data_IF_528923098222
#
_entry.id   IF_528923098222
#
_cell.length_a   1.000
_cell.length_b   1.000
_cell.length_c   1.000
_cell.angle_alpha   90.00
_cell.angle_beta   90.00
_cell.angle_gamma   90.00
#
_symmetry.space_group_name_H-M   'P 1'
#
loop_
_entity.id
_entity.type
_entity.pdbx_description
1 polymer ?
#
# COMPACT_ATOMS: atom_id res chain seq x y z
N UNK A 1 19.56 6.44 3.86
CA UNK A 1 18.86 7.27 4.19
C UNK A 1 19.10 8.65 3.27
N UNK A 2 20.23 8.97 3.44
CA UNK A 2 20.69 10.47 2.87
C UNK A 2 20.58 10.75 1.24
N UNK A 3 21.49 9.32 0.94
CA UNK A 3 21.05 8.98 -0.37
C UNK A 3 19.77 9.38 -1.42
N UNK A 4 18.58 8.59 -0.87
CA UNK A 4 17.40 8.39 -1.30
C UNK A 4 15.96 9.87 -1.55
N UNK A 5 17.06 10.75 -0.20
CA UNK A 5 16.09 11.70 0.03
C UNK A 5 17.27 13.13 -0.87
N UNK A 6 18.26 12.84 -0.99
CA UNK A 6 19.17 13.93 -1.46
C UNK A 6 18.69 13.65 -3.37
N UNK A 7 18.77 12.46 -3.75
CA UNK A 7 18.08 12.20 -4.99
C UNK A 7 17.07 12.30 -5.91
N UNK A 8 15.86 12.57 -4.50
CA UNK A 8 14.39 12.69 -5.60
C UNK A 8 14.11 13.96 -5.00
N UNK A 9 14.73 14.84 -4.36
CA UNK A 9 14.05 16.03 -4.10
C UNK A 9 12.80 16.27 -2.64
N UNK A 10 12.26 14.73 -2.13
CA UNK A 10 11.65 14.63 -1.21
C UNK A 10 11.68 14.98 0.43
N UNK A 11 10.79 16.27 0.46
CA UNK A 11 11.56 17.13 1.08
C UNK A 11 10.81 16.26 3.01
N UNK A 12 10.22 15.53 2.60
CA UNK A 12 9.56 14.92 4.18
C UNK A 12 10.06 13.61 4.33
N UNK A 13 10.78 12.84 5.02
CA UNK A 13 11.73 11.85 4.92
C UNK A 13 11.17 10.29 5.68
N UNK A 14 10.49 9.68 5.03
CA UNK A 14 11.14 8.10 5.37
C UNK A 14 10.06 7.58 6.44
N UNK A 15 9.08 7.34 7.00
CA UNK A 15 8.93 6.63 8.10
C UNK A 15 9.11 4.81 7.86
N UNK A 16 10.01 4.12 8.50
CA UNK A 16 10.79 3.17 8.46
C UNK A 16 9.67 1.83 8.82
N UNK A 17 9.29 0.95 8.76
CA UNK A 17 9.09 -0.27 9.72
C UNK A 17 10.66 -1.32 9.66
N UNK A 18 11.52 -0.69 10.48
CA UNK A 18 12.74 -2.24 10.96
C UNK A 18 11.69 -3.78 11.30
N UNK A 19 11.91 -4.41 10.12
CA UNK A 19 11.23 -5.71 10.51
C UNK A 19 11.91 -6.49 11.17
N UNK A 20 13.74 -6.26 10.95
CA UNK A 20 14.56 -7.13 11.62
C UNK A 20 15.50 -6.28 12.28
N UNK A 21 16.06 -7.06 12.77
CA UNK A 21 17.37 -6.67 13.68
C UNK A 21 18.53 -7.22 13.98
N UNK A 22 19.40 -7.38 13.22
CA UNK A 22 20.83 -8.34 13.01
C UNK A 22 21.45 -8.29 11.64
N UNK A 23 22.57 -8.43 11.86
CA UNK A 23 23.19 -9.04 10.53
C UNK A 23 23.89 -7.36 9.30
N UNK A 24 23.50 -6.82 9.78
CA UNK A 24 23.65 -5.21 9.07
C UNK A 24 23.07 -5.00 8.02
N UNK A 25 21.64 -5.90 7.67
CA UNK A 25 20.67 -5.85 7.01
C UNK A 25 19.29 -5.19 7.86
N UNK A 26 19.09 -3.72 7.14
CA UNK A 26 17.87 -3.00 7.42
C UNK A 26 16.76 -3.52 6.35
N UNK A 27 15.59 -4.87 6.40
CA UNK A 27 15.07 -4.92 5.95
C UNK A 27 13.45 -3.89 6.08
N UNK A 28 12.49 -3.51 5.10
CA UNK A 28 10.98 -3.40 5.36
C UNK A 28 10.53 -2.50 4.45
N UNK A 29 9.27 -1.99 5.16
CA UNK A 29 8.70 -0.94 3.98
C UNK A 29 9.47 0.62 4.28
N UNK A 30 8.41 1.44 3.49
CA UNK A 30 9.00 2.46 3.67
C UNK A 30 8.05 3.94 2.72
N UNK A 31 7.74 4.88 3.58
CA UNK A 31 6.92 5.81 2.63
C UNK A 31 7.41 7.08 2.37
N UNK A 32 7.86 7.54 1.16
CA UNK A 32 8.67 8.62 1.08
C UNK A 32 7.54 9.73 0.59
N UNK A 33 7.92 11.09 0.39
CA UNK A 33 6.88 12.17 0.29
C UNK A 33 7.22 13.55 0.38
N UNK A 34 6.58 14.77 -0.53
CA UNK A 34 6.70 16.13 -0.52
C UNK A 34 5.51 16.39 0.07
N UNK A 35 4.62 15.67 0.90
CA UNK A 35 3.72 16.30 1.82
C UNK A 35 3.82 16.12 3.21
N UNK A 36 4.46 16.16 4.25
CA UNK A 36 4.33 15.87 5.51
C UNK A 36 3.42 14.47 6.18
N UNK A 37 3.99 13.52 6.33
CA UNK A 37 3.65 12.37 7.24
C UNK A 37 3.46 12.72 7.98
N UNK A 38 2.09 13.04 8.79
CA UNK A 38 1.70 13.23 10.36
C UNK A 38 1.23 11.55 10.89
N UNK A 39 0.70 11.38 12.03
CA UNK A 39 0.57 10.02 12.73
C UNK A 39 1.75 8.69 12.24
N UNK A 40 2.89 8.77 11.72
CA UNK A 40 3.34 7.63 11.47
C UNK A 40 3.62 6.71 12.33
N UNK A 41 3.64 5.19 11.86
CA UNK A 41 3.48 4.19 12.68
C UNK A 41 4.31 2.98 11.76
N UNK A 42 4.82 2.39 12.73
CA UNK A 42 4.89 0.79 11.79
C UNK A 42 4.27 -0.21 12.27
N UNK A 43 3.89 -1.55 11.85
CA UNK A 43 3.12 -2.30 12.60
C UNK A 43 3.96 -3.71 11.51
N UNK A 44 4.72 -4.70 12.84
CA UNK A 44 5.10 -5.84 12.30
C UNK A 44 4.08 -6.85 12.22
N UNK A 45 4.17 -7.67 11.50
CA UNK A 45 3.14 -9.38 11.09
C UNK A 45 3.55 -9.99 12.45
N UNK A 46 3.07 -10.99 12.61
CA UNK A 46 3.76 -12.49 13.52
C UNK A 46 4.99 -13.14 13.01
N UNK A 47 5.89 -13.39 13.58
CA UNK A 47 6.87 -14.19 12.89
C UNK A 47 6.44 -14.82 11.83
N UNK A 48 7.06 -15.69 10.91
CA UNK A 48 6.90 -16.72 10.05
C UNK A 48 8.06 -17.35 9.75
N UNK A 49 8.40 -18.26 10.37
CA UNK A 49 9.90 -18.76 10.16
C UNK A 49 10.04 -20.14 8.73
N UNK A 50 10.60 -19.71 7.43
CA UNK A 50 11.82 -19.22 7.34
C UNK A 50 11.70 -17.80 7.21
N UNK A 51 10.47 -17.37 7.05
CA UNK A 51 10.39 -15.80 6.33
C UNK A 51 10.82 -15.37 7.48
N UNK A 52 11.37 -14.08 7.25
CA UNK A 52 11.33 -12.20 8.07
C UNK A 52 10.38 -11.85 8.33
N UNK A 53 10.12 -11.31 9.29
CA UNK A 53 9.26 -10.21 9.90
C UNK A 53 8.74 -9.81 8.67
N UNK A 54 7.06 -9.17 8.07
CA UNK A 54 6.96 -8.53 7.47
C UNK A 54 5.83 -7.46 7.81
N UNK A 55 5.83 -6.57 7.58
CA UNK A 55 4.44 -5.52 7.80
C UNK A 55 3.84 -4.18 6.91
N UNK A 56 3.77 -3.33 7.52
CA UNK A 56 3.56 -2.14 6.77
C UNK A 56 3.86 -1.01 7.85
N UNK A 57 3.50 -0.11 7.51
CA UNK A 57 3.96 1.08 7.78
C UNK A 57 2.49 2.87 7.07
N UNK A 58 2.34 3.09 8.13
CA UNK A 58 1.10 3.60 7.88
C UNK A 58 1.30 4.99 7.96
N UNK A 59 1.07 6.39 7.41
CA UNK A 59 0.97 7.48 7.77
C UNK A 59 -0.27 8.50 6.90
N UNK A 60 -0.70 9.93 7.83
CA UNK A 60 -1.61 10.17 7.34
C UNK A 60 -0.98 11.64 6.57
N UNK A 61 -1.59 11.81 5.71
CA UNK A 61 -0.81 13.35 4.75
C UNK A 61 -1.94 14.32 4.80
N UNK A 62 -1.69 15.39 4.30
CA UNK A 62 -2.77 16.33 3.99
C UNK A 62 -2.95 16.57 3.06
N UNK A 63 -3.53 16.14 2.09
CA UNK A 63 -4.56 16.21 0.65
C UNK A 63 -4.86 17.47 0.55
N UNK A 64 -3.67 17.83 -0.80
CA UNK A 64 -4.66 19.31 -1.80
C UNK A 64 -5.92 19.41 -1.29
N UNK A 65 -6.25 20.38 -0.49
CA UNK A 65 -7.87 20.51 -0.42
C UNK A 65 -8.39 20.32 1.25
N UNK A 66 -7.00 19.95 2.24
CA UNK A 66 -7.78 20.14 3.59
C UNK A 66 -8.36 18.38 3.86
N UNK A 67 -8.19 17.59 3.23
CA UNK A 67 -8.55 16.39 3.51
C UNK A 67 -7.42 15.38 3.94
N UNK A 68 -7.80 14.80 4.92
CA UNK A 68 -6.76 13.44 5.60
C UNK A 68 -6.93 12.32 4.68
N UNK A 69 -5.79 11.59 4.58
CA UNK A 69 -6.02 10.62 3.69
C UNK A 69 -4.66 9.50 4.45
N UNK A 70 -4.73 8.39 4.75
CA UNK A 70 -3.97 7.81 5.45
C UNK A 70 -2.98 6.91 4.51
N UNK A 71 -2.40 6.94 4.18
CA UNK A 71 -1.62 6.40 3.12
C UNK A 71 -0.55 4.72 3.48
N UNK A 72 -0.85 3.94 3.10
CA UNK A 72 0.00 2.31 3.62
C UNK A 72 0.89 2.09 3.28
N UNK A 73 1.94 1.30 3.24
CA UNK A 73 3.10 0.64 2.82
C UNK A 73 3.12 -0.49 3.25
N UNK A 74 2.37 -1.77 2.50
CA UNK A 74 2.26 -2.99 2.76
C UNK A 74 3.53 -4.14 2.32
N UNK A 75 3.90 -5.23 2.55
CA UNK A 75 4.76 -6.27 2.33
C UNK A 75 3.96 -7.28 2.80
N UNK A 76 3.61 -8.15 2.41
CA UNK A 76 2.97 -9.67 2.55
C UNK A 76 4.07 -10.45 2.77
N UNK A 77 3.59 -11.72 3.04
CA UNK A 77 4.83 -13.10 2.86
C UNK A 77 4.26 -13.68 1.82
N UNK A 78 5.86 -13.86 1.04
CA UNK A 78 6.02 -14.50 -0.37
C UNK A 78 5.76 -16.47 -0.26
N UNK A 79 6.24 -16.30 0.63
CA UNK A 79 5.84 -18.25 0.78
C UNK A 79 5.06 -18.95 0.92
N UNK A 80 3.74 -17.93 1.65
CA UNK A 80 2.65 -19.15 1.93
C UNK A 80 1.57 -18.11 2.25
N UNK A 81 0.92 -18.32 1.40
CA UNK A 81 -0.70 -17.83 1.31
C UNK A 81 -1.42 -18.16 2.50
N UNK A 82 -1.78 -19.28 3.57
CA UNK A 82 -2.22 -18.79 4.76
C UNK A 82 -1.79 -17.98 5.82
N UNK A 83 -0.22 -17.49 6.00
CA UNK A 83 -0.20 -16.72 6.26
C UNK A 83 -0.27 -14.95 6.03
N UNK A 84 0.10 -15.15 4.57
CA UNK A 84 -0.70 -13.47 3.90
C UNK A 84 -2.45 -13.37 4.64
N UNK A 85 -3.22 -14.53 4.69
CA UNK A 85 -4.18 -14.59 5.08
C UNK A 85 -4.63 -14.28 6.03
N UNK A 86 -4.11 -14.78 7.75
CA UNK A 86 -3.84 -14.24 8.62
C UNK A 86 -3.26 -12.70 8.63
N UNK A 87 -1.89 -12.47 7.77
CA UNK A 87 -1.72 -10.84 8.04
C UNK A 87 -2.80 -9.98 7.34
N UNK A 88 -3.52 -10.19 6.37
CA UNK A 88 -4.53 -9.37 5.58
C UNK A 88 -5.54 -9.19 7.20
N UNK A 89 -6.12 -9.86 7.60
CA UNK A 89 -7.00 -10.49 8.20
C UNK A 89 -6.92 -9.21 9.98
N UNK A 90 -5.18 -9.20 10.01
CA UNK A 90 -4.74 -8.35 10.84
C UNK A 90 -4.56 -6.88 10.58
N UNK A 91 -4.32 -6.58 9.67
CA UNK A 91 -4.18 -5.41 8.47
C UNK A 91 -5.26 -4.92 9.17
N UNK A 92 -6.43 -5.76 8.53
CA UNK A 92 -8.47 -5.07 8.80
C UNK A 92 -8.57 -4.91 9.71
N UNK A 93 -8.23 -5.58 10.66
CA UNK A 93 -8.74 -5.42 11.88
C UNK A 93 -7.88 -4.22 12.66
N UNK A 94 -6.78 -3.74 12.32
CA UNK A 94 -6.37 -2.68 12.64
C UNK A 94 -6.62 -0.99 11.92
N UNK A 95 -7.10 -1.44 10.18
CA UNK A 95 -7.31 0.01 9.43
C UNK A 95 -9.00 -0.22 9.34
N UNK A 96 -9.33 -1.12 9.88
CA UNK A 96 -11.28 -0.33 10.16
C UNK A 96 -11.43 0.43 11.49
N UNK A 97 -10.30 0.65 11.91
CA UNK A 97 -10.83 1.82 13.34
C UNK A 97 -10.35 3.17 12.31
N UNK A 98 -9.37 3.44 11.40
CA UNK A 98 -9.59 4.95 11.06
C UNK A 98 -10.74 5.29 10.11
N UNK A 99 -10.77 6.12 9.99
CA UNK A 99 -12.26 7.16 9.63
C UNK A 99 -11.78 7.67 8.52
N UNK A 100 -10.10 8.29 8.14
CA UNK A 100 -9.60 8.69 6.82
C UNK A 100 -10.03 8.07 5.39
N UNK A 101 -10.37 8.34 4.32
CA UNK A 101 -9.67 7.49 3.13
C UNK A 101 -8.24 6.73 2.96
N UNK A 102 -8.19 5.96 2.30
CA UNK A 102 -6.65 4.81 2.32
C UNK A 102 -6.22 5.20 0.91
N UNK A 103 -5.04 5.38 0.75
CA UNK A 103 -4.11 4.81 -0.48
C UNK A 103 -3.29 3.49 0.16
N UNK A 104 -3.66 2.14 0.34
CA UNK A 104 -2.73 0.82 0.24
C UNK A 104 -2.22 0.51 -0.89
N UNK A 105 -0.87 0.40 -0.73
CA UNK A 105 0.27 0.30 -2.05
C UNK A 105 1.36 -0.70 -1.38
N UNK A 106 1.78 -1.39 -2.03
CA UNK A 106 3.11 -2.63 -2.04
C UNK A 106 3.13 -3.77 -2.85
N UNK A 107 3.54 -4.67 -2.36
CA UNK A 107 3.89 -6.22 -2.70
C UNK A 107 3.11 -7.05 -1.55
N UNK A 108 1.81 -7.28 -2.12
CA UNK A 108 1.21 -8.12 -1.93
C UNK A 108 1.47 -10.08 -1.61
N UNK A 109 2.17 -10.31 -2.74
CA UNK A 109 2.89 -11.46 -2.94
C UNK A 109 1.93 -12.67 -3.90
N UNK A 110 0.42 -11.67 -4.07
CA UNK A 110 -0.51 -12.92 -4.62
C UNK A 110 -1.21 -11.62 -5.70
N UNK A 111 -1.84 -12.37 -6.81
CA UNK A 111 -2.55 -11.83 -7.97
C UNK A 111 -3.89 -11.85 -7.18
N UNK A 112 -4.53 -11.08 -8.04
CA UNK A 112 -6.61 -10.76 -7.56
C UNK A 112 -7.01 -12.33 -7.31
N UNK A 113 -6.74 -13.23 -8.36
CA UNK A 113 -7.67 -14.73 -8.25
C UNK A 113 -6.93 -15.35 -7.08
N UNK A 114 -5.92 -14.97 -6.55
CA UNK A 114 -4.87 -15.54 -5.88
C UNK A 114 -6.19 -16.60 -4.63
N UNK A 115 -5.04 -17.78 -4.35
CA UNK A 115 -5.48 -19.12 -4.04
C UNK A 115 -6.56 -18.63 -2.56
N UNK A 116 -6.52 -18.16 -2.07
CA UNK A 116 -7.99 -17.32 -0.72
C UNK A 116 -8.22 -15.90 -1.06
N UNK A 117 -8.24 -15.46 -2.07
CA UNK A 117 -9.01 -14.24 -2.36
C UNK A 117 -8.64 -13.14 -1.45
N UNK A 118 -7.54 -12.76 -0.89
CA UNK A 118 -7.47 -11.90 0.27
C UNK A 118 -7.75 -10.88 -0.37
N UNK A 119 -7.16 -10.52 -1.43
CA UNK A 119 -7.26 -8.86 -2.60
C UNK A 119 -9.09 -8.62 -2.26
N UNK A 120 -10.00 -9.42 -3.01
CA UNK A 120 -11.44 -9.13 -2.93
C UNK A 120 -11.39 -8.97 -1.03
N UNK A 121 -11.28 -9.64 -0.53
CA UNK A 121 -11.73 -9.50 0.57
C UNK A 121 -11.12 -8.44 1.57
N UNK A 122 -10.35 -7.80 1.32
CA UNK A 122 -9.43 -6.70 1.87
C UNK A 122 -10.28 -5.62 1.19
N UNK A 123 -10.55 -5.33 -0.23
CA UNK A 123 -11.20 -4.34 -0.98
C UNK A 123 -12.62 -4.56 -0.43
N UNK A 124 -13.22 -5.37 -0.41
CA UNK A 124 -14.74 -5.09 -0.10
C UNK A 124 -14.79 -5.14 1.56
N UNK A 125 -13.79 -5.18 2.61
CA UNK A 125 -14.05 -4.95 4.17
C UNK A 125 -13.54 -3.57 4.45
N UNK A 126 -12.46 -3.02 3.67
CA UNK A 126 -12.47 -1.44 4.07
C UNK A 126 -12.99 -0.40 2.82
N UNK A 127 -14.11 -0.91 2.10
CA UNK A 127 -14.60 -0.37 0.45
C UNK A 127 -13.56 0.50 -0.22
N UNK A 128 -12.11 -0.74 -0.93
CA UNK A 128 -11.31 0.54 -1.30
C UNK A 128 -11.65 0.06 -3.07
N UNK A 129 -11.47 0.00 -3.93
CA UNK A 129 -11.13 -0.25 -5.08
C UNK A 129 -9.47 -0.68 -5.75
N UNK A 130 -9.30 -1.30 -7.05
CA UNK A 130 -7.98 -1.08 -7.55
C UNK A 130 -7.97 -1.25 -9.15
N UNK A 131 -6.92 -0.31 -9.83
CA UNK A 131 -6.95 -0.55 -11.10
C UNK A 131 -7.69 -2.01 -12.03
N UNK A 132 -8.19 -1.66 -13.13
CA UNK A 132 -8.56 -3.02 -13.49
C UNK A 132 -7.62 -4.46 -12.90
N UNK A 133 -8.54 -5.12 -11.78
CA UNK A 133 -8.07 -6.44 -11.36
C UNK A 133 -7.98 -7.16 -11.96
N UNK A 134 -8.35 -7.10 -13.52
CA UNK A 134 -8.33 -8.35 -13.87
C UNK A 134 -8.06 -8.02 -15.53
N UNK A 135 -7.30 -7.36 -15.69
CA UNK A 135 -6.55 -7.05 -17.05
C UNK A 135 -5.56 -7.92 -17.03
N UNK A 136 -5.50 -8.20 -18.17
CA UNK A 136 -3.71 -8.80 -18.48
C UNK A 136 -3.27 -7.43 -19.06
N UNK A 137 -1.74 -7.41 -19.28
CA UNK A 137 -0.37 -6.27 -19.14
C UNK A 137 -0.17 -5.70 -18.53
N UNK A 138 -0.80 -5.70 -17.13
CA UNK A 138 -0.45 -4.88 -15.69
C UNK A 138 0.70 -5.82 -15.06
N UNK A 139 1.69 -6.71 -15.68
CA UNK A 139 2.52 -7.70 -14.72
C UNK A 139 3.25 -6.92 -14.25
N UNK A 140 3.34 -7.06 -12.64
CA UNK A 140 4.64 -6.30 -11.76
C UNK A 140 5.68 -7.19 -11.57
N UNK A 141 5.89 -8.63 -11.85
CA UNK A 141 6.51 -9.77 -11.34
C UNK A 141 6.82 -10.50 -12.66
N UNK A 142 7.63 -10.13 -13.56
CA UNK A 142 7.66 -10.80 -14.67
C UNK A 142 8.08 -12.02 -14.91
N UNK A 143 9.21 -12.94 -13.72
CA UNK A 143 8.91 -14.62 -13.46
C UNK A 143 8.22 -15.11 -13.78
N UNK A 144 7.16 -14.60 -13.15
CA UNK A 144 5.38 -15.50 -13.45
C UNK A 144 4.88 -15.27 -13.93
N UNK A 145 5.24 -13.79 -15.02
CA UNK A 145 3.92 -12.88 -15.35
C UNK A 145 2.66 -13.05 -14.02
N UNK A 146 2.70 -12.21 -13.10
CA UNK A 146 2.09 -12.15 -11.90
C UNK A 146 1.86 -10.53 -11.94
N UNK A 147 0.91 -9.93 -11.64
CA UNK A 147 0.65 -8.99 -10.90
C UNK A 147 0.58 -9.16 -9.09
N UNK A 148 1.59 -8.56 -8.81
CA UNK A 148 2.36 -8.68 -7.12
C UNK A 148 2.16 -7.53 -6.33
N UNK A 149 2.02 -6.29 -6.89
CA UNK A 149 2.24 -4.68 -6.43
C UNK A 149 0.93 -4.17 -6.81
N UNK A 150 0.22 -3.87 -5.53
CA UNK A 150 -1.21 -3.89 -6.29
C UNK A 150 -1.08 -2.10 -5.70
N UNK A 151 -2.31 -1.20 -5.69
CA UNK A 151 -2.64 0.01 -5.33
C UNK A 151 -4.01 -0.07 -5.15
N UNK A 152 -4.73 0.18 -3.84
CA UNK A 152 -5.56 -0.06 -3.54
C UNK A 152 -5.82 1.13 -2.67
N UNK A 153 -6.76 1.90 -3.34
CA UNK A 153 -7.57 3.14 -2.99
C UNK A 153 -9.07 3.02 -2.28
N UNK A 154 -9.80 3.92 -1.49
CA UNK A 154 -11.09 4.21 -0.91
C UNK A 154 -12.33 4.64 -1.73
N UNK A 155 -13.34 4.17 -1.88
CA UNK A 155 -14.47 4.63 -3.03
C UNK A 155 -14.32 6.33 -3.48
N UNK A 156 -13.97 6.77 -2.69
CA UNK A 156 -13.89 8.61 -2.86
C UNK A 156 -12.61 9.08 -3.50
N UNK A 157 -11.69 8.22 -3.74
CA UNK A 157 -10.55 8.31 -4.82
C UNK A 157 -10.70 7.59 -5.97
N UNK A 158 -10.44 8.12 -6.87
CA UNK A 158 -10.91 7.40 -8.42
C UNK A 158 -9.06 7.65 -8.85
N UNK A 159 -8.44 6.69 -9.97
CA UNK A 159 -7.47 6.42 -10.43
C UNK A 159 -7.84 7.53 -11.64
N UNK A 160 -6.87 8.30 -12.10
CA UNK A 160 -6.57 8.73 -13.24
C UNK A 160 -5.67 8.45 -14.22
N UNK A 161 -5.01 8.14 -14.01
CA UNK A 161 -3.75 7.05 -14.45
C UNK A 161 -3.08 5.65 -13.67
N UNK A 162 -2.66 5.22 -14.25
CA UNK A 162 -2.09 3.58 -14.06
C UNK A 162 -0.73 3.07 -14.78
N UNK A 163 -0.31 2.66 -14.20
CA UNK A 163 1.55 2.51 -15.19
C UNK A 163 2.02 1.98 -14.79
N UNK A 164 2.41 0.38 -15.00
CA UNK A 164 3.92 0.02 -15.14
C UNK A 164 4.67 0.38 -16.30
N UNK A 165 6.00 0.52 -14.91
CA UNK A 165 7.41 1.13 -15.33
C UNK A 165 7.67 0.00 -16.35
N UNK A 166 8.32 0.09 -17.49
CA UNK A 166 9.14 -1.10 -18.18
C UNK A 166 10.82 -1.47 -17.55
N UNK A 167 11.01 -0.42 -16.67
CA UNK A 167 12.42 -0.24 -16.71
C UNK A 167 12.69 -1.17 -15.12
N UNK A 168 13.38 -2.30 -15.38
CA UNK A 168 14.00 -3.67 -14.97
C UNK A 168 15.25 -2.89 -13.91
N UNK A 169 14.86 -2.26 -12.52
CA UNK A 169 15.78 -1.80 -11.39
C UNK A 169 15.24 -2.86 -10.22
N UNK A 170 14.69 -3.83 -10.18
CA UNK A 170 14.16 -5.12 -9.28
C UNK A 170 13.77 -6.12 -10.37
N UNK A 171 13.77 -7.54 -9.83
CA UNK A 171 12.15 -8.01 -9.87
C UNK A 171 11.05 -8.14 -9.81
N UNK A 172 10.46 -7.09 -9.13
CA UNK A 172 9.62 -6.40 -9.74
C UNK A 172 9.75 -5.16 -10.37
N UNK A 173 8.97 -5.21 -10.90
CA UNK A 173 8.72 -3.79 -11.90
C UNK A 173 7.21 -2.40 -11.33
N UNK A 174 8.25 -1.85 -11.16
CA UNK A 174 7.63 -0.14 -10.71
C UNK A 174 6.29 0.13 -11.26
N UNK A 175 5.32 0.41 -10.43
CA UNK A 175 3.43 1.24 -10.27
C UNK A 175 3.60 2.28 -10.09
N UNK A 176 3.11 3.16 -11.05
CA UNK A 176 2.88 4.50 -10.51
C UNK A 176 1.34 4.69 -10.92
N UNK A 177 0.71 5.84 -9.97
CA UNK A 177 -0.76 5.96 -10.21
C UNK A 177 -0.39 7.36 -9.87
N UNK A 178 -1.76 7.99 -10.66
CA UNK A 178 -1.74 9.58 -10.54
C UNK A 178 -3.61 8.91 -9.87
N UNK A 179 -4.08 9.53 -8.65
CA UNK A 179 -4.88 9.66 -8.17
C UNK A 179 -5.86 10.72 -7.69
N UNK A 180 -7.24 10.98 -7.61
CA UNK A 180 -7.91 12.22 -7.56
C UNK A 180 -8.71 11.63 -6.56
N UNK A 181 -9.57 12.71 -5.92
CA UNK A 181 -10.34 12.75 -4.87
C UNK A 181 -11.75 13.40 -5.59
N UNK A 182 -12.61 12.36 -5.59
CA UNK A 182 -13.87 12.35 -5.94
C UNK A 182 -14.59 13.24 -5.22
N UNK A 183 -15.30 14.59 -5.60
CA UNK A 183 -16.10 14.97 -4.65
C UNK A 183 -16.29 15.11 -3.53
N UNK A 184 -16.17 14.80 -2.77
CA UNK A 184 -17.04 14.49 -1.45
C UNK A 184 -18.43 15.13 -0.94
N UNK A 185 -19.03 14.77 -1.41
CA UNK A 185 -20.35 15.43 -1.49
C UNK A 185 -20.82 16.00 0.19
N UNK A 186 -21.19 17.41 -0.75
CA UNK A 186 -21.30 18.66 0.69
C UNK A 186 -22.13 17.56 1.16
N UNK A 187 -22.40 17.16 2.44
CA UNK A 187 -23.85 17.09 3.22
C UNK A 187 -24.64 18.57 3.09
N UNK A 188 -25.89 18.04 2.09
CA UNK A 188 -26.93 19.24 2.22
C UNK A 188 -26.82 19.83 3.53
N UNK A 189 -26.33 20.89 3.81
CA UNK A 189 -26.98 22.06 4.87
C UNK A 189 -28.12 22.50 4.03
N UNK A 190 -29.58 22.41 3.99
CA UNK A 190 -30.42 22.52 4.00
C UNK A 190 -31.48 22.47 4.66
N UNK A 191 -31.71 23.41 5.75
CA UNK A 191 -32.22 23.46 6.61
C UNK A 191 -33.82 23.40 6.26
N UNK A 192 -34.25 22.60 7.65
CA UNK A 192 -35.39 23.11 8.14
C UNK A 192 -35.77 23.08 9.18
#
# INVERSE_FOLDING_TARGET
MHYLTEATGLKYAAVRGRHVQGLNLSYGTALLSLLPLKKAQSFSFALSVPSFPKGYVIATINWPGKTLIDVVSLHLDFLRSSVRERQVKSLIQNLIKHENPFIIMGDFNTDWKGSLAILPQLAQQLKLRTYQPLSDGLTTFPLTNKRFDWILISSDLRFTRYIVLPDILSDHLAVVAEIQIDSIGQSKDSGS
#
